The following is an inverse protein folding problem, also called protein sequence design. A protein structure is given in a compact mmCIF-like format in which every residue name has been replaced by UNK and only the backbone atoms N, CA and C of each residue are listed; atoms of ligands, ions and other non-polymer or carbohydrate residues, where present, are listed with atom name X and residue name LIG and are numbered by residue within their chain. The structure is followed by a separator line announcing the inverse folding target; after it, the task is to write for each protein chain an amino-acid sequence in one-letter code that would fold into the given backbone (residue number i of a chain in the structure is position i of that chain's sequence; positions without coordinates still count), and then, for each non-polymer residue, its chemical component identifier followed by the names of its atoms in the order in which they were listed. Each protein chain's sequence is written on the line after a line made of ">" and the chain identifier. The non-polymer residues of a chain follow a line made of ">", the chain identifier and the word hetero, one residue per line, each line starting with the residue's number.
data_IF_091232815401
#
_entry.id   IF_091232815401
#
_cell.length_a   1.000
_cell.length_b   1.000
_cell.length_c   1.000
_cell.angle_alpha   90.00
_cell.angle_beta   90.00
_cell.angle_gamma   90.00
#
_symmetry.space_group_name_H-M   'P 1'
#
loop_
_entity.id
_entity.type
_entity.pdbx_description
1 polymer ?
#
# COMPACT_ATOMS: atom_id res chain seq x y z
N UNK A 1 1.10 -30.18 33.67
CA UNK A 1 1.09 -30.24 31.62
C UNK A 1 1.94 -29.06 31.40
N UNK A 2 3.46 -29.09 31.23
CA UNK A 2 3.95 -28.28 30.91
C UNK A 2 3.66 -27.70 29.68
N UNK A 3 2.94 -26.31 28.90
CA UNK A 3 2.77 -25.99 27.64
C UNK A 3 4.48 -25.76 27.27
N UNK A 4 5.28 -26.20 26.02
CA UNK A 4 6.43 -26.23 25.84
C UNK A 4 6.71 -24.61 25.26
N UNK A 5 7.51 -23.88 25.33
CA UNK A 5 7.81 -22.66 24.82
C UNK A 5 8.43 -23.15 23.39
N UNK A 6 7.64 -22.79 22.37
CA UNK A 6 8.74 -23.44 21.18
C UNK A 6 8.49 -21.93 20.64
N UNK A 7 10.08 -21.95 20.61
CA UNK A 7 10.49 -20.62 20.22
C UNK A 7 10.46 -20.58 18.54
N UNK A 8 9.30 -19.63 18.27
CA UNK A 8 8.96 -19.38 17.08
C UNK A 8 9.91 -18.71 15.97
N UNK A 9 10.63 -19.61 15.43
CA UNK A 9 11.92 -19.19 14.49
C UNK A 9 11.36 -19.20 13.33
N UNK A 10 12.00 -18.68 12.14
CA UNK A 10 11.32 -18.23 10.92
C UNK A 10 10.94 -19.70 10.22
N UNK A 11 11.34 -20.54 10.38
CA UNK A 11 10.38 -21.74 9.89
C UNK A 11 9.35 -21.95 10.46
N UNK A 12 8.76 -22.23 12.09
CA UNK A 12 7.65 -22.09 12.68
C UNK A 12 6.74 -20.98 11.89
N UNK A 13 7.06 -19.84 11.78
CA UNK A 13 5.82 -18.39 10.99
C UNK A 13 5.61 -18.95 9.59
N UNK A 14 6.79 -19.34 8.99
CA UNK A 14 6.33 -20.19 8.04
C UNK A 14 5.64 -20.81 7.17
N UNK A 15 5.26 -22.24 8.37
CA UNK A 15 4.34 -23.57 8.77
C UNK A 15 3.27 -22.38 9.15
N UNK A 16 3.22 -22.28 9.82
CA UNK A 16 1.85 -21.01 10.30
C UNK A 16 1.15 -20.39 8.82
N UNK A 17 2.09 -19.83 8.15
CA UNK A 17 1.08 -18.78 7.27
C UNK A 17 0.64 -19.63 5.92
N UNK A 18 1.62 -21.01 6.03
CA UNK A 18 0.86 -21.74 5.00
C UNK A 18 -0.28 -22.79 5.50
N UNK A 19 -0.53 -22.91 6.63
CA UNK A 19 -1.20 -23.35 7.15
C UNK A 19 -3.13 -22.61 7.43
N UNK A 20 -2.48 -21.33 7.89
CA UNK A 20 -3.84 -20.38 7.74
C UNK A 20 -4.07 -19.51 6.70
N UNK A 21 -3.09 -20.46 5.21
CA UNK A 21 -4.01 -19.66 4.02
C UNK A 21 -3.04 -17.93 3.55
N UNK A 22 -2.08 -17.67 5.06
CA UNK A 22 -1.74 -16.25 5.02
C UNK A 22 -0.60 -16.00 3.80
N UNK A 23 0.36 -17.37 3.22
CA UNK A 23 1.46 -17.45 2.34
C UNK A 23 0.78 -18.04 1.06
N UNK A 24 0.53 -17.45 0.27
CA UNK A 24 -0.33 -17.71 -1.57
C UNK A 24 1.05 -18.85 -1.89
N UNK A 25 0.28 -19.91 -2.39
CA UNK A 25 0.94 -20.69 -3.34
C UNK A 25 1.87 -20.22 -3.94
N UNK A 26 3.41 -20.77 -4.06
CA UNK A 26 4.75 -20.05 -4.61
C UNK A 26 5.22 -18.54 -4.23
N UNK A 27 4.39 -17.91 -2.76
CA UNK A 27 5.35 -17.34 -2.39
C UNK A 27 6.57 -17.82 -1.12
N UNK A 28 7.21 -17.01 -1.07
CA UNK A 28 8.13 -17.38 -0.29
C UNK A 28 8.07 -16.17 1.22
N UNK A 29 8.04 -16.57 2.49
CA UNK A 29 7.64 -15.64 3.34
C UNK A 29 9.28 -14.68 3.59
N UNK A 30 9.33 -13.67 3.47
CA UNK A 30 10.84 -13.03 4.13
C UNK A 30 10.70 -12.04 5.20
N UNK A 31 11.55 -11.63 5.92
CA UNK A 31 11.23 -10.66 7.17
C UNK A 31 12.01 -9.32 6.70
N UNK A 32 12.82 -8.95 5.45
CA UNK A 32 13.53 -7.89 4.94
C UNK A 32 11.97 -7.06 4.15
N UNK A 33 12.34 -6.06 3.56
CA UNK A 33 11.63 -5.12 2.81
C UNK A 33 12.58 -4.94 1.50
N UNK A 34 12.45 -6.08 0.52
CA UNK A 34 13.13 -5.65 -0.58
C UNK A 34 12.81 -4.88 -1.32
N UNK A 35 13.70 -3.51 -1.70
CA UNK A 35 13.66 -2.66 -2.63
C UNK A 35 13.76 -3.09 -4.25
N UNK A 36 12.87 -2.88 -4.58
CA UNK A 36 12.14 -3.20 -5.94
C UNK A 36 11.87 -2.06 -7.04
N UNK A 37 12.80 -1.47 -7.66
CA UNK A 37 12.43 -0.20 -8.98
C UNK A 37 12.49 -0.76 -10.49
N UNK A 38 11.12 0.25 -10.90
CA UNK A 38 11.72 0.09 -12.35
C UNK A 38 12.38 0.96 -13.13
N UNK A 39 12.95 1.50 -12.52
CA UNK A 39 13.74 3.01 -12.81
C UNK A 39 14.86 3.50 -11.72
N UNK A 40 15.11 4.79 -12.29
CA UNK A 40 15.71 5.76 -11.04
C UNK A 40 14.64 6.20 -9.92
N UNK A 41 14.61 6.00 -8.91
CA UNK A 41 14.17 6.17 -8.02
C UNK A 41 13.42 8.07 -7.95
N UNK A 42 12.38 8.15 -8.02
CA UNK A 42 12.05 9.46 -8.12
C UNK A 42 11.94 10.18 -7.01
N UNK A 43 12.19 11.83 -6.88
CA UNK A 43 12.27 12.46 -6.06
C UNK A 43 11.39 13.79 -5.87
N UNK A 44 10.19 14.05 -5.48
CA UNK A 44 9.41 14.97 -5.33
C UNK A 44 9.51 15.86 -4.07
N UNK A 45 9.92 17.32 -3.74
CA UNK A 45 10.21 17.85 -2.83
C UNK A 45 8.46 17.95 -2.44
N UNK A 46 8.50 18.18 -0.83
CA UNK A 46 7.12 17.56 -0.17
C UNK A 46 6.06 19.27 -0.61
N UNK A 47 6.82 20.15 -0.99
CA UNK A 47 6.94 21.28 -1.10
C UNK A 47 5.68 21.66 -2.61
N UNK A 48 6.47 21.09 -3.38
CA UNK A 48 6.00 20.96 -4.98
C UNK A 48 4.99 19.71 -5.06
N UNK A 49 5.19 18.43 -4.39
CA UNK A 49 4.09 17.65 -4.22
C UNK A 49 2.81 17.96 -3.85
N UNK A 50 2.05 17.25 -5.05
CA UNK A 50 0.57 16.99 -5.28
C UNK A 50 -0.01 15.66 -5.24
N UNK A 51 -1.24 15.46 -4.85
CA UNK A 51 -2.08 14.53 -5.14
C UNK A 51 -3.05 14.73 -5.86
N UNK A 52 -3.21 14.25 -7.41
CA UNK A 52 -4.66 14.66 -7.97
C UNK A 52 -5.12 13.45 -8.19
N UNK A 53 -7.34 13.77 -8.41
CA UNK A 53 -7.87 12.77 -9.11
C UNK A 53 -8.33 13.59 -10.33
N UNK A 54 -8.58 13.06 -11.43
CA UNK A 54 -9.12 13.74 -12.77
C UNK A 54 -9.91 12.60 -13.41
N UNK A 55 -10.26 13.21 -14.42
CA UNK A 55 -10.54 12.48 -15.75
C UNK A 55 -12.45 11.93 -14.84
N UNK A 56 -12.75 10.92 -15.43
CA UNK A 56 -14.21 10.36 -15.32
C UNK A 56 -14.99 10.76 -13.72
N UNK A 57 -15.09 11.67 -13.44
CA UNK A 57 -15.01 12.12 -11.98
C UNK A 57 -15.91 13.33 -12.07
N UNK A 58 -16.93 13.42 -10.76
CA UNK A 58 -17.69 14.71 -11.01
C UNK A 58 -17.44 15.52 -10.23
N UNK A 59 -16.67 15.89 -9.64
CA UNK A 59 -15.48 16.92 -8.91
C UNK A 59 -14.28 16.49 -8.60
N UNK A 60 -13.14 17.07 -9.99
CA UNK A 60 -11.68 16.76 -9.92
C UNK A 60 -11.34 17.19 -8.62
N UNK A 61 -10.14 16.56 -7.90
CA UNK A 61 -9.78 16.85 -6.90
C UNK A 61 -8.19 17.25 -6.89
N UNK A 62 -7.80 17.87 -6.27
CA UNK A 62 -6.06 18.11 -6.05
C UNK A 62 -5.82 18.52 -4.34
N UNK A 63 -5.08 17.86 -3.88
CA UNK A 63 -4.44 18.34 -2.72
C UNK A 63 -2.75 18.43 -2.23
N UNK A 64 -2.73 19.53 -2.37
CA UNK A 64 -1.05 20.00 -1.85
C UNK A 64 -0.78 19.06 -0.44
N UNK A 65 0.98 18.53 -0.91
CA UNK A 65 1.21 17.58 0.87
C UNK A 65 0.68 18.06 2.24
N UNK A 66 0.50 19.71 2.37
CA UNK A 66 -0.13 19.93 3.46
C UNK A 66 -1.82 19.70 3.82
N UNK A 67 -2.72 19.98 2.91
CA UNK A 67 -3.93 19.40 2.77
C UNK A 67 -3.96 17.78 3.04
N UNK A 68 -3.15 16.98 2.05
CA UNK A 68 -3.02 15.85 2.03
C UNK A 68 -3.10 15.11 3.06
N UNK A 69 -2.36 15.90 3.89
CA UNK A 69 -1.90 15.28 5.87
C UNK A 69 -2.92 16.05 6.62
N UNK A 70 -4.27 16.43 6.23
CA UNK A 70 -5.18 16.66 7.32
C UNK A 70 -6.12 16.21 6.75
N UNK A 71 -6.27 15.11 5.34
CA UNK A 71 -7.25 14.18 5.83
C UNK A 71 -7.41 13.34 6.45
N UNK A 72 -8.65 12.45 7.01
CA UNK A 72 -8.98 10.91 7.54
C UNK A 72 -7.53 10.30 7.38
N UNK A 73 -6.94 9.82 8.44
CA UNK A 73 -6.26 9.12 8.49
C UNK A 73 -6.67 7.78 9.05
N UNK A 74 -6.14 6.64 8.72
CA UNK A 74 -6.35 5.30 8.82
C UNK A 74 -4.76 4.39 9.24
N UNK A 75 -4.72 3.24 10.05
CA UNK A 75 -3.61 2.91 10.46
C UNK A 75 -4.02 1.15 10.25
N UNK A 76 -3.29 0.72 9.25
CA UNK A 76 -3.87 -0.67 8.95
C UNK A 76 -2.34 -1.48 8.90
N UNK A 77 -2.71 -2.91 9.75
CA UNK A 77 -1.80 -4.03 9.56
C UNK A 77 -2.43 -5.16 8.77
N UNK A 78 -1.92 -5.34 7.73
CA UNK A 78 -2.00 -6.00 6.44
C UNK A 78 -0.41 -7.01 6.30
N UNK A 79 -0.77 -8.01 5.48
CA UNK A 79 0.04 -8.98 4.44
C UNK A 79 0.21 -8.55 3.12
N UNK A 80 1.69 -8.24 2.81
CA UNK A 80 1.75 -8.02 0.98
C UNK A 80 2.24 -8.95 0.45
N UNK A 81 1.90 -8.88 -0.45
CA UNK A 81 2.87 -10.43 -1.51
C UNK A 81 2.87 -9.32 -3.07
N UNK A 82 4.65 -9.77 -3.38
CA UNK A 82 5.15 -9.37 -4.33
C UNK A 82 4.94 -10.28 -5.49
N UNK A 83 4.90 -9.95 -6.68
CA UNK A 83 4.74 -10.85 -7.90
C UNK A 83 6.33 -11.15 -8.31
N UNK A 84 6.94 -10.88 -7.41
CA UNK A 84 8.05 -11.47 -7.21
C UNK A 84 8.30 -12.59 -6.79
N UNK A 85 7.29 -12.71 -6.13
CA UNK A 85 7.51 -14.28 -4.82
C UNK A 85 7.89 -14.09 -3.81
N UNK A 86 7.70 -13.20 -3.06
CA UNK A 86 7.90 -12.99 -1.35
C UNK A 86 6.13 -12.21 -1.23
N UNK A 87 6.14 -12.51 0.52
CA UNK A 87 5.57 -11.84 1.05
C UNK A 87 6.11 -11.70 2.27
N UNK A 88 5.67 -10.43 3.32
CA UNK A 88 5.74 -10.22 4.14
C UNK A 88 4.51 -9.87 5.13
N UNK A 89 4.49 -10.86 6.12
CA UNK A 89 3.04 -10.30 7.08
C UNK A 89 3.17 -9.48 7.96
N UNK A 90 1.82 -9.44 8.58
CA UNK A 90 2.20 -7.93 9.50
C UNK A 90 2.56 -6.86 9.37
N UNK A 91 2.54 -6.29 8.12
CA UNK A 91 3.39 -4.64 8.12
C UNK A 91 1.99 -3.73 8.25
N UNK A 92 2.89 -2.87 9.14
CA UNK A 92 1.59 -1.76 9.69
C UNK A 92 1.92 -0.81 8.60
N UNK A 93 1.05 0.04 7.98
CA UNK A 93 1.25 1.40 7.58
C UNK A 93 -0.19 2.54 8.00
N UNK A 94 0.38 3.52 7.62
CA UNK A 94 -0.74 4.17 7.70
C UNK A 94 -0.55 5.67 6.56
N UNK A 95 -2.31 6.06 6.55
CA UNK A 95 -2.41 6.79 5.44
C UNK A 95 -3.96 7.28 5.43
N UNK A 96 -4.29 7.64 3.79
CA UNK A 96 -5.79 7.88 3.48
C UNK A 96 -6.04 6.86 2.86
N UNK A 97 -7.37 6.30 3.23
CA UNK A 97 -8.38 5.42 2.74
C UNK A 97 -8.56 5.84 1.20
N UNK A 98 -8.85 4.98 0.19
CA UNK A 98 -8.88 5.73 -1.26
C UNK A 98 -10.64 6.06 -1.29
N UNK A 99 -11.53 5.25 -0.33
CA UNK A 99 -12.70 6.01 -0.29
C UNK A 99 -12.69 6.98 0.21
N UNK A 100 -11.95 7.72 1.49
CA UNK A 100 -12.02 8.93 1.85
C UNK A 100 -11.73 10.03 0.27
N UNK A 101 -10.50 9.59 -0.13
CA UNK A 101 -10.33 10.06 -1.86
C UNK A 101 -11.17 10.10 -2.59
N UNK A 102 -11.87 8.89 -3.28
CA UNK A 102 -12.46 8.79 -3.98
C UNK A 102 -13.91 9.49 -3.97
N UNK A 103 -14.60 9.23 -2.56
CA UNK A 103 -15.79 9.76 -2.35
C UNK A 103 -15.85 11.37 -2.28
N UNK A 104 -14.18 12.27 -2.08
CA UNK A 104 -14.61 13.68 -2.68
C UNK A 104 -14.41 13.83 -4.07
N UNK A 105 -14.55 12.56 -4.48
CA UNK A 105 -13.93 12.96 -5.83
C UNK A 105 -14.84 12.59 -6.90
N UNK A 106 -15.97 11.07 -6.33
CA UNK A 106 -16.63 10.85 -7.10
C UNK A 106 -16.71 10.28 -8.65
N UNK A 107 -16.23 9.32 -8.73
CA UNK A 107 -16.02 8.47 -9.24
C UNK A 107 -17.14 8.02 -10.37
N UNK A 108 -17.44 8.24 -11.94
CA UNK A 108 -18.21 7.67 -12.92
C UNK A 108 -17.93 6.62 -13.81
N UNK A 109 -16.56 6.12 -13.57
CA UNK A 109 -16.36 4.97 -14.28
C UNK A 109 -15.94 4.20 -13.62
N UNK A 110 -15.89 2.90 -13.85
CA UNK A 110 -15.14 1.11 -13.39
C UNK A 110 -14.06 0.76 -12.92
N UNK A 111 -13.10 1.79 -13.38
CA UNK A 111 -11.99 1.73 -13.35
C UNK A 111 -10.98 2.89 -12.84
N UNK A 112 -9.84 2.39 -12.26
CA UNK A 112 -8.89 3.61 -12.01
C UNK A 112 -7.67 3.55 -12.19
N UNK A 113 -7.02 4.67 -12.86
CA UNK A 113 -5.71 4.59 -13.48
C UNK A 113 -4.82 5.44 -12.79
N UNK A 114 -3.95 4.74 -12.24
CA UNK A 114 -3.01 4.60 -10.79
C UNK A 114 -1.65 5.56 -11.78
N UNK A 115 -1.09 6.50 -11.52
CA UNK A 115 0.26 6.71 -12.12
C UNK A 115 1.31 7.72 -11.12
N UNK A 116 2.13 7.61 -11.37
CA UNK A 116 3.15 8.00 -10.45
C UNK A 116 4.25 9.06 -10.89
N UNK A 117 5.14 9.71 -10.11
CA UNK A 117 6.22 9.93 -10.59
C UNK A 117 7.35 9.08 -10.93
N UNK A 118 7.88 9.55 -12.34
CA UNK A 118 8.90 8.19 -12.96
C UNK A 118 8.07 7.42 -13.95
N UNK A 119 7.41 7.56 -14.11
CA UNK A 119 6.56 6.91 -15.31
C UNK A 119 5.86 5.56 -15.12
N UNK A 120 5.62 4.87 -14.05
CA UNK A 120 5.25 3.84 -13.63
C UNK A 120 3.66 3.71 -13.27
N UNK A 121 2.73 3.08 -13.94
CA UNK A 121 1.09 2.92 -14.20
C UNK A 121 0.78 2.08 -13.89
N UNK A 122 -0.64 2.13 -13.64
CA UNK A 122 -1.38 0.63 -13.20
C UNK A 122 -2.66 0.81 -13.05
N UNK A 123 -3.72 -0.38 -13.75
CA UNK A 123 -5.03 -0.47 -13.66
C UNK A 123 -5.85 -1.16 -12.97
N UNK A 124 -6.84 -0.55 -12.08
CA UNK A 124 -7.43 -1.43 -11.24
C UNK A 124 -8.71 -1.18 -11.10
N UNK A 125 -9.98 -2.24 -10.80
CA UNK A 125 -11.03 -2.21 -10.89
C UNK A 125 -11.61 -1.69 -9.84
N UNK A 126 -12.72 -0.41 -9.72
CA UNK A 126 -12.62 0.25 -9.32
C UNK A 126 -13.33 -0.10 -7.60
N UNK A 127 -13.98 -1.57 -7.87
CA UNK A 127 -14.40 -2.06 -7.03
C UNK A 127 -13.25 -2.93 -6.10
N UNK A 128 -12.43 -3.03 -6.70
CA UNK A 128 -10.64 -3.79 -6.02
C UNK A 128 -10.35 -2.33 -4.97
N UNK A 129 -10.79 -1.30 -4.99
CA UNK A 129 -10.13 -0.07 -4.22
C UNK A 129 -10.91 1.16 -3.40
N UNK A 130 -12.16 0.29 -3.25
CA UNK A 130 -13.17 0.56 -2.38
C UNK A 130 -13.73 0.23 -1.62
N UNK A 131 -14.06 -0.02 -0.31
CA UNK A 131 -14.65 -0.83 0.60
C UNK A 131 -13.61 -1.14 1.81
N UNK A 132 -12.46 0.26 2.08
CA UNK A 132 -11.44 0.00 2.74
C UNK A 132 -10.82 -0.96 2.14
N UNK A 133 -10.54 -1.35 0.67
CA UNK A 133 -9.48 -2.63 0.77
C UNK A 133 -7.88 -1.74 0.00
N UNK A 134 -8.07 -0.15 -0.04
CA UNK A 134 -6.98 0.47 -0.76
C UNK A 134 -6.36 1.69 0.33
N UNK A 135 -5.41 2.21 0.29
CA UNK A 135 -4.85 3.16 0.93
C UNK A 135 -3.75 3.89 -0.36
N UNK A 136 -3.50 4.87 0.02
CA UNK A 136 -2.59 6.00 0.21
C UNK A 136 -2.10 6.07 1.02
N UNK A 137 -0.40 5.47 1.65
CA UNK A 137 0.02 5.54 2.48
C UNK A 137 1.56 6.22 2.74
N UNK A 138 1.90 6.77 3.47
CA UNK A 138 3.48 7.80 3.66
C UNK A 138 4.18 7.36 5.05
N UNK A 139 3.47 6.27 5.58
CA UNK A 139 4.42 5.61 6.67
C UNK A 139 4.44 4.39 6.85
N UNK A 140 5.13 3.66 7.37
CA UNK A 140 5.73 2.39 6.99
C UNK A 140 6.21 1.77 8.82
N UNK A 141 5.68 1.12 9.09
CA UNK A 141 5.69 0.58 10.74
C UNK A 141 6.29 1.72 11.64
N UNK A 142 5.81 2.84 11.63
CA UNK A 142 5.49 4.20 11.95
C UNK A 142 6.60 5.32 11.95
N UNK A 143 7.34 4.94 10.74
CA UNK A 143 8.24 6.03 10.02
C UNK A 143 7.94 6.59 8.76
N UNK A 144 7.94 7.30 8.44
CA UNK A 144 8.10 8.10 7.31
C UNK A 144 8.52 7.19 6.17
N UNK A 145 7.41 6.87 4.95
CA UNK A 145 7.94 6.17 3.97
C UNK A 145 9.44 6.53 3.48
N UNK A 146 10.11 5.26 3.06
CA UNK A 146 11.63 5.95 2.63
C UNK A 146 10.95 5.86 0.87
N UNK A 147 11.92 6.60 0.40
CA UNK A 147 11.83 6.78 -1.06
C UNK A 147 11.89 5.68 -2.01
N UNK A 148 13.24 4.56 -1.59
CA UNK A 148 13.23 3.34 -2.65
C UNK A 148 12.13 2.99 -2.16
N UNK A 149 11.15 2.70 -1.45
CA UNK A 149 9.91 1.76 -0.91
C UNK A 149 8.66 2.70 -1.64
N UNK A 150 8.71 4.13 -2.68
CA UNK A 150 8.05 4.80 -3.01
C UNK A 150 6.84 5.95 -1.91
N UNK A 151 8.37 6.15 -1.01
CA UNK A 151 7.92 7.79 -0.55
C UNK A 151 7.53 8.73 -1.94
N UNK A 152 7.11 9.82 -0.92
CA UNK A 152 6.66 10.21 0.22
C UNK A 152 5.22 9.76 0.08
N UNK A 153 4.35 8.66 -1.16
CA UNK A 153 3.06 8.19 -0.98
C UNK A 153 3.43 6.98 -1.73
N UNK A 154 2.64 5.79 -1.27
CA UNK A 154 2.36 5.00 -2.23
C UNK A 154 1.18 4.25 -2.33
N UNK A 155 0.30 4.07 -3.00
CA UNK A 155 -0.41 2.80 -3.37
C UNK A 155 -0.40 1.65 -2.81
N UNK A 156 -1.23 1.16 -1.85
CA UNK A 156 -1.37 0.12 -1.14
C UNK A 156 -2.56 -0.57 -1.18
N UNK A 157 -2.25 -1.66 -2.10
CA UNK A 157 -3.61 -3.24 -2.19
C UNK A 157 -3.18 -4.25 -1.47
N UNK A 158 -3.76 -4.89 -0.50
CA UNK A 158 -2.53 -5.49 -0.04
C UNK A 158 -3.53 -7.02 -0.53
N UNK A 159 -4.95 -6.87 -1.03
CA UNK A 159 -5.55 -8.25 -1.76
C UNK A 159 -5.09 -8.52 -2.80
N UNK A 160 -4.43 -7.83 -3.70
CA UNK A 160 -3.90 -7.85 -4.85
C UNK A 160 -2.39 -8.42 -5.43
#
# INVERSE_FOLDING_TARGET
>A
MTKGFFARGFLGRRREAVETGRLPPGQSLIDGFPVLSAGPTPYTPKDKWDFTVVGAVETPQRWTWGQFQQLPRETVTVDIHCVTKWSKLDTTWSGISLDTILGAAKPTAGYVLAFCDGGYVTNLPLADVTNHTAWIVDTYDGAPLPLEHGGPVRLLVPHL
#
